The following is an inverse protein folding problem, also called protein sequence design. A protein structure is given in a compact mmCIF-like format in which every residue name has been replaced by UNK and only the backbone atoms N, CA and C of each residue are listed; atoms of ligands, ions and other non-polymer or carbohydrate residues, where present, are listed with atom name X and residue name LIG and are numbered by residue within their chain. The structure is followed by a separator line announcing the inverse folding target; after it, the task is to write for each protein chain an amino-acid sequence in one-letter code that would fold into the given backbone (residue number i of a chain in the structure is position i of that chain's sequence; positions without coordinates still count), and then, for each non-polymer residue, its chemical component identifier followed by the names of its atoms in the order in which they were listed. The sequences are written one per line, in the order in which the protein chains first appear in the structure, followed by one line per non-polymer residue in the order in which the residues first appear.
data_IF_783037909180
#
_entry.id   IF_783037909180
#
_cell.length_a   1.000
_cell.length_b   1.000
_cell.length_c   1.000
_cell.angle_alpha   90.00
_cell.angle_beta   90.00
_cell.angle_gamma   90.00
#
_symmetry.space_group_name_H-M   'P 1'
#
loop_
_entity.id
_entity.type
_entity.pdbx_description
1 polymer ?
#
# COMPACT_ATOMS: atom_id res chain seq x y z
N UNK A 1 -18.34 -0.39 -26.26
CA UNK A 1 -18.69 0.60 -25.17
C UNK A 1 -17.95 0.12 -24.28
N UNK A 2 -16.22 0.94 -25.14
CA UNK A 2 -15.02 1.42 -24.82
C UNK A 2 -14.68 2.64 -24.39
N UNK A 3 -15.64 3.75 -24.93
CA UNK A 3 -15.61 4.90 -24.68
C UNK A 3 -15.16 5.27 -23.53
N UNK A 4 -16.45 5.11 -22.40
CA UNK A 4 -15.64 5.54 -20.73
C UNK A 4 -14.35 4.92 -20.60
N UNK A 5 -13.66 3.99 -20.94
CA UNK A 5 -11.99 3.38 -20.91
C UNK A 5 -11.20 4.37 -20.77
N UNK A 6 -11.46 4.98 -22.34
CA UNK A 6 -10.60 5.95 -22.87
C UNK A 6 -10.34 7.48 -21.86
N UNK A 7 -11.97 7.94 -21.26
CA UNK A 7 -11.41 8.87 -20.65
C UNK A 7 -11.26 8.67 -19.08
N UNK A 8 -11.61 7.55 -18.51
CA UNK A 8 -10.67 7.03 -17.22
C UNK A 8 -9.07 7.12 -17.61
N UNK A 9 -8.91 6.49 -18.53
CA UNK A 9 -7.38 6.23 -18.35
C UNK A 9 -6.52 7.50 -18.55
N UNK A 10 -5.38 6.91 -17.41
CA UNK A 10 -4.25 8.28 -17.29
C UNK A 10 -3.34 9.13 -19.26
N UNK A 11 -3.34 9.76 -19.57
CA UNK A 11 -3.14 10.21 -20.89
C UNK A 11 -1.57 9.52 -20.86
N UNK A 12 -0.65 9.07 -20.14
CA UNK A 12 0.51 8.33 -20.13
C UNK A 12 0.22 6.50 -20.17
N UNK A 13 -0.46 6.40 -19.54
CA UNK A 13 -1.28 4.71 -19.78
C UNK A 13 -1.80 4.32 -20.95
N UNK A 14 -2.29 5.54 -22.02
CA UNK A 14 -3.09 5.45 -23.03
C UNK A 14 -2.55 5.09 -24.11
N UNK A 15 -1.90 3.88 -24.38
CA UNK A 15 -0.84 3.76 -25.47
C UNK A 15 -1.49 3.40 -26.81
N UNK A 16 -3.01 2.98 -27.05
CA UNK A 16 -3.81 2.74 -28.06
C UNK A 16 -3.47 3.81 -28.86
N UNK A 17 -3.63 3.64 -30.44
CA UNK A 17 -3.59 5.58 -31.25
C UNK A 17 -5.09 5.24 -31.52
N UNK A 18 -6.35 4.45 -31.73
CA UNK A 18 -7.46 4.87 -32.26
C UNK A 18 -8.23 5.49 -30.89
N UNK A 19 -7.70 4.83 -29.62
CA UNK A 19 -8.06 5.64 -28.28
C UNK A 19 -7.89 7.17 -28.21
N UNK A 20 -6.20 7.30 -28.28
CA UNK A 20 -5.85 8.66 -28.46
C UNK A 20 -7.17 9.44 -29.29
N UNK A 21 -7.03 9.07 -30.88
CA UNK A 21 -7.58 10.22 -31.61
C UNK A 21 -8.92 10.59 -31.15
N UNK A 22 -9.63 9.34 -30.73
CA UNK A 22 -10.66 9.49 -30.18
C UNK A 22 -11.03 10.87 -28.53
N UNK A 23 -10.12 10.47 -28.20
CA UNK A 23 -10.19 11.93 -27.05
C UNK A 23 -10.05 12.97 -27.66
N UNK A 24 -8.57 12.95 -28.33
CA UNK A 24 -8.61 14.12 -29.34
C UNK A 24 -9.16 14.98 -29.71
N UNK A 25 -10.15 13.97 -30.52
CA UNK A 25 -11.65 14.20 -30.71
C UNK A 25 -12.79 14.91 -30.21
N UNK A 26 -13.24 14.22 -28.94
CA UNK A 26 -13.95 14.51 -28.05
C UNK A 26 -14.05 15.84 -27.17
N UNK A 27 -12.57 16.15 -26.74
CA UNK A 27 -12.04 17.18 -26.07
C UNK A 27 -12.04 18.57 -27.54
N UNK A 28 -11.79 18.33 -28.42
CA UNK A 28 -11.83 19.44 -29.39
C UNK A 28 -13.16 19.70 -29.64
N UNK A 29 -13.83 18.19 -29.66
CA UNK A 29 -15.54 19.10 -29.98
C UNK A 29 -16.35 19.73 -28.90
N UNK A 30 -15.79 19.29 -28.05
CA UNK A 30 -16.46 19.63 -26.86
C UNK A 30 -15.50 20.13 -25.73
N UNK A 31 -15.84 21.51 -25.74
CA UNK A 31 -14.39 21.97 -24.73
C UNK A 31 -14.50 21.96 -23.45
N UNK A 32 -15.52 21.97 -23.05
CA UNK A 32 -16.13 21.38 -21.50
C UNK A 32 -15.69 20.10 -21.04
N UNK A 33 -15.74 19.14 -21.87
CA UNK A 33 -15.29 17.57 -21.60
C UNK A 33 -14.37 17.92 -21.34
N UNK A 34 -13.31 18.22 -22.18
CA UNK A 34 -11.78 18.55 -22.79
C UNK A 34 -11.31 19.27 -21.24
N UNK A 35 -11.82 19.81 -20.22
CA UNK A 35 -11.48 20.73 -19.30
C UNK A 35 -11.69 19.82 -18.65
N UNK A 36 -13.01 19.50 -18.50
CA UNK A 36 -12.97 18.39 -16.95
C UNK A 36 -11.88 17.03 -17.31
N UNK A 37 -11.44 16.67 -18.61
CA UNK A 37 -10.82 15.54 -18.70
C UNK A 37 -9.32 16.25 -17.98
N UNK A 38 -8.34 17.63 -18.02
CA UNK A 38 -7.24 18.08 -18.10
C UNK A 38 -7.54 18.21 -16.37
N UNK A 39 -8.70 18.82 -15.87
CA UNK A 39 -8.44 18.69 -14.41
C UNK A 39 -8.71 17.82 -13.73
N UNK A 40 -8.87 16.24 -14.27
CA UNK A 40 -8.47 15.16 -14.00
C UNK A 40 -7.24 14.57 -13.89
N UNK A 41 -6.65 15.07 -15.19
CA UNK A 41 -5.18 14.58 -15.26
C UNK A 41 -3.97 15.66 -14.15
N UNK A 42 -4.79 16.77 -14.00
CA UNK A 42 -3.98 18.10 -13.23
C UNK A 42 -4.06 16.96 -11.54
N UNK A 43 -5.04 16.43 -11.73
CA UNK A 43 -5.64 16.23 -10.01
C UNK A 43 -4.79 14.86 -9.28
N UNK A 44 -4.61 13.82 -10.77
CA UNK A 44 -3.65 12.66 -10.89
C UNK A 44 -2.48 13.32 -10.30
N UNK A 45 -1.78 14.20 -11.13
CA UNK A 45 -0.57 14.00 -10.82
C UNK A 45 -0.16 15.21 -9.32
N UNK A 46 -0.87 15.49 -8.56
CA UNK A 46 -0.37 15.79 -7.11
C UNK A 46 0.01 14.65 -6.47
N UNK A 47 -0.47 13.23 -6.93
CA UNK A 47 0.05 11.82 -6.91
C UNK A 47 1.29 12.03 -7.05
N UNK A 48 2.26 12.81 -7.43
CA UNK A 48 3.32 12.45 -8.22
C UNK A 48 4.32 13.32 -7.17
N UNK A 49 3.93 14.07 -6.34
CA UNK A 49 4.67 14.90 -5.73
C UNK A 49 5.69 14.30 -4.41
N UNK A 50 6.88 14.50 -4.34
CA UNK A 50 7.44 13.98 -3.32
C UNK A 50 7.51 14.60 -2.00
N UNK A 51 6.55 15.36 -1.47
CA UNK A 51 6.44 15.94 -0.23
C UNK A 51 4.86 16.26 0.00
N UNK A 52 4.57 16.32 1.07
CA UNK A 52 2.73 17.01 1.50
C UNK A 52 3.21 18.54 1.53
N UNK A 53 4.25 19.27 1.33
CA UNK A 53 3.73 20.59 0.91
C UNK A 53 4.06 21.19 -0.35
N UNK A 54 4.51 19.66 -1.15
CA UNK A 54 3.92 19.92 -2.70
C UNK A 54 3.14 19.43 -3.28
N UNK A 55 2.69 18.40 -2.59
CA UNK A 55 1.36 18.18 -2.79
C UNK A 55 0.05 18.96 -2.63
N UNK A 56 0.05 19.60 -1.41
CA UNK A 56 -0.71 21.03 -1.01
C UNK A 56 -0.72 21.68 -1.76
N UNK A 57 0.74 22.52 -2.05
CA UNK A 57 0.26 23.47 -3.35
C UNK A 57 0.10 22.90 -4.60
N UNK A 58 0.36 21.61 -5.18
CA UNK A 58 -0.69 21.43 -6.27
C UNK A 58 -2.00 21.47 -5.94
N UNK A 59 -2.49 20.83 -4.69
CA UNK A 59 -4.42 20.90 -4.67
C UNK A 59 -4.68 21.96 -4.85
N UNK A 60 -4.18 23.16 -4.00
CA UNK A 60 -4.44 23.93 -4.13
C UNK A 60 -4.39 24.83 -5.17
N UNK A 61 -3.77 25.09 -6.42
CA UNK A 61 -3.58 25.00 -7.81
C UNK A 61 -4.51 24.29 -8.28
N UNK A 62 -4.63 23.08 -8.11
CA UNK A 62 -5.96 22.58 -9.18
C UNK A 62 -7.29 23.41 -8.94
N UNK A 63 -7.07 23.39 -7.12
CA UNK A 63 -8.49 24.17 -6.57
C UNK A 63 -8.70 25.23 -7.39
N UNK A 64 -8.12 25.98 -7.41
CA UNK A 64 -8.25 27.55 -8.00
C UNK A 64 -8.27 27.30 -9.50
N UNK A 65 -8.23 26.33 -9.99
CA UNK A 65 -8.07 26.58 -11.78
C UNK A 65 -9.47 25.50 -12.21
N UNK A 66 -10.06 24.87 -10.97
CA UNK A 66 -11.91 24.67 -11.60
C UNK A 66 -13.23 25.12 -12.02
N UNK A 67 -12.87 25.68 -13.33
CA UNK A 67 -14.26 26.57 -13.48
C UNK A 67 -15.53 26.34 -12.78
N UNK A 68 -16.03 27.60 -13.19
CA UNK A 68 -17.47 27.46 -12.10
C UNK A 68 -18.55 26.47 -13.01
N UNK A 69 -18.28 26.80 -14.01
CA UNK A 69 -19.06 25.13 -14.96
C UNK A 69 -18.95 24.06 -14.14
N UNK A 70 -18.01 23.56 -13.96
CA UNK A 70 -17.18 22.37 -13.99
C UNK A 70 -17.24 21.61 -12.36
N UNK A 71 -17.38 23.10 -11.43
CA UNK A 71 -17.54 22.83 -9.74
C UNK A 71 -18.08 21.74 -9.17
N UNK A 72 -19.72 22.04 -10.01
CA UNK A 72 -20.73 20.66 -9.55
C UNK A 72 -20.17 19.57 -9.64
N UNK A 73 -19.53 18.95 -11.07
CA UNK A 73 -19.19 17.63 -10.99
C UNK A 73 -18.22 17.25 -10.25
N UNK A 74 -16.85 18.31 -9.59
CA UNK A 74 -16.46 18.11 -8.59
C UNK A 74 -16.54 18.13 -7.15
N UNK A 75 -18.00 19.01 -7.14
CA UNK A 75 -18.18 18.66 -5.58
C UNK A 75 -18.00 17.56 -4.13
N UNK A 76 -18.21 16.58 -4.67
CA UNK A 76 -17.89 15.66 -3.75
C UNK A 76 -16.65 15.11 -3.99
N UNK A 77 -15.55 15.31 -4.74
CA UNK A 77 -14.48 15.27 -4.69
C UNK A 77 -13.74 16.19 -3.66
N UNK A 78 -13.76 17.48 -4.25
CA UNK A 78 -13.70 18.73 -2.72
C UNK A 78 -14.22 18.24 -1.82
N UNK A 79 -15.05 17.76 -1.50
CA UNK A 79 -15.72 17.95 -0.01
C UNK A 79 -15.00 16.14 0.59
N UNK A 80 -14.63 15.34 0.02
CA UNK A 80 -13.80 14.18 0.62
C UNK A 80 -12.52 14.66 0.96
N UNK A 81 -11.40 15.73 0.23
CA UNK A 81 -10.16 16.33 0.08
C UNK A 81 -10.32 16.87 1.51
N UNK A 82 -11.60 17.87 1.14
CA UNK A 82 -11.61 18.88 2.42
C UNK A 82 -11.81 17.98 3.97
N UNK A 83 -12.50 16.77 3.97
CA UNK A 83 -13.30 16.45 4.98
C UNK A 83 -11.64 15.45 5.78
N UNK A 84 -10.70 14.70 5.14
CA UNK A 84 -10.17 14.25 4.85
C UNK A 84 -8.79 14.57 4.54
N UNK A 85 -8.06 15.91 4.27
CA UNK A 85 -7.57 16.42 4.05
C UNK A 85 -6.11 16.21 5.14
N UNK A 86 -6.18 15.83 6.09
CA UNK A 86 -5.07 15.56 7.32
C UNK A 86 -4.29 13.61 6.77
N UNK A 87 -5.40 12.89 6.59
CA UNK A 87 -5.56 11.49 6.00
C UNK A 87 -4.96 11.51 4.76
N UNK A 88 -5.23 12.34 3.83
CA UNK A 88 -4.68 12.17 2.39
C UNK A 88 -3.52 12.59 2.27
N UNK A 89 -3.30 14.02 2.60
CA UNK A 89 -1.73 14.18 2.51
C UNK A 89 -0.98 13.24 2.99
N UNK A 90 -1.24 12.69 4.28
CA UNK A 90 -0.33 11.79 5.33
C UNK A 90 0.33 10.79 4.26
N UNK A 91 -0.47 10.50 3.07
CA UNK A 91 0.63 9.68 2.20
C UNK A 91 1.83 10.22 1.22
N UNK A 92 1.91 11.29 1.63
CA UNK A 92 3.40 12.10 0.78
C UNK A 92 4.21 12.06 1.98
N UNK A 93 4.14 12.11 3.23
CA UNK A 93 5.04 11.60 4.43
C UNK A 93 6.01 10.01 4.06
N UNK A 94 7.06 10.00 3.61
CA UNK A 94 7.59 8.75 3.54
C UNK A 94 7.81 7.86 4.67
N UNK A 95 7.23 6.66 4.18
CA UNK A 95 6.78 5.03 4.27
C UNK A 95 6.93 4.58 6.08
N UNK A 96 5.74 4.79 6.57
CA UNK A 96 5.24 3.59 7.43
C UNK A 96 5.18 2.62 6.55
N UNK A 97 5.73 1.11 6.45
CA UNK A 97 4.72 0.01 5.90
C UNK A 97 3.44 -0.26 6.24
N UNK A 98 2.94 -0.22 4.84
CA UNK A 98 1.37 -0.65 5.51
C UNK A 98 1.21 -2.19 5.22
N UNK A 99 2.45 -2.91 5.33
CA UNK A 99 2.47 -4.25 5.31
C UNK A 99 1.70 -4.76 6.95
N UNK A 100 1.56 -4.44 7.96
CA UNK A 100 1.33 -4.21 9.28
C UNK A 100 -0.25 -4.49 9.01
N UNK A 101 -0.81 -3.27 8.50
CA UNK A 101 -2.28 -3.19 8.25
C UNK A 101 -2.71 -4.14 7.27
N UNK A 102 -2.23 -4.50 6.31
CA UNK A 102 -2.89 -5.46 5.13
C UNK A 102 -2.40 -6.51 6.02
N UNK A 103 -1.56 -7.49 6.81
CA UNK A 103 -1.72 -8.48 6.97
C UNK A 103 -2.82 -8.41 8.35
N UNK A 104 -3.07 -7.31 9.11
CA UNK A 104 -4.13 -7.36 9.87
C UNK A 104 -5.60 -7.43 9.03
N UNK A 105 -6.16 -6.77 7.87
CA UNK A 105 -6.68 -6.84 7.12
C UNK A 105 -6.96 -7.97 6.42
N UNK A 106 -5.82 -8.43 6.34
CA UNK A 106 -5.88 -10.37 5.75
C UNK A 106 -6.37 -11.45 6.67
N UNK A 107 -5.98 -11.23 7.92
CA UNK A 107 -6.27 -12.03 8.91
C UNK A 107 -8.01 -11.57 9.55
N UNK A 108 -8.27 -10.69 9.80
CA UNK A 108 -9.76 -9.98 9.72
C UNK A 108 -10.72 -11.24 8.22
N UNK A 109 -10.14 -10.52 7.17
CA UNK A 109 -10.88 -11.35 5.95
C UNK A 109 -11.11 -13.21 6.19
N UNK A 110 -10.12 -13.63 6.92
CA UNK A 110 -9.76 -14.81 6.61
C UNK A 110 -10.49 -15.22 8.21
N UNK A 111 -10.79 -14.33 9.06
CA UNK A 111 -11.99 -14.73 10.29
C UNK A 111 -13.05 -14.64 9.72
N UNK A 112 -13.27 -13.66 9.43
CA UNK A 112 -14.56 -13.46 8.50
C UNK A 112 -15.44 -14.75 7.72
N UNK A 113 -14.45 -15.18 7.09
CA UNK A 113 -14.23 -16.09 5.82
C UNK A 113 -14.95 -17.27 6.49
N UNK A 114 -13.81 -17.77 7.74
CA UNK A 114 -14.20 -19.18 8.74
C UNK A 114 -15.37 -18.70 9.38
N UNK A 115 -15.51 -17.92 10.38
CA UNK A 115 -17.27 -17.19 10.58
C UNK A 115 -18.55 -17.18 10.49
N UNK A 116 -18.39 -17.92 8.94
CA UNK A 116 -19.76 -17.51 8.11
C UNK A 116 -21.01 -18.25 9.43
N UNK A 117 -21.74 -16.85 9.48
CA UNK A 117 -22.81 -16.94 10.48
C UNK A 117 -22.69 -16.24 11.92
N UNK A 118 -21.71 -16.13 11.98
CA UNK A 118 -21.62 -14.72 13.56
C UNK A 118 -21.67 -13.50 13.17
N UNK A 119 -22.59 -13.02 14.21
CA UNK A 119 -22.94 -11.41 14.64
C UNK A 119 -21.84 -10.63 14.58
N UNK A 120 -21.52 -9.24 13.99
CA UNK A 120 -20.53 -8.43 14.22
C UNK A 120 -19.79 -8.43 15.53
N UNK A 121 -20.41 -8.25 16.73
CA UNK A 121 -20.18 -8.04 17.68
C UNK A 121 -19.61 -9.65 18.12
N UNK A 122 -19.93 -10.69 17.74
CA UNK A 122 -18.90 -11.99 18.36
C UNK A 122 -17.78 -11.85 17.29
N UNK A 123 -17.61 -11.31 16.16
CA UNK A 123 -16.56 -11.62 15.20
C UNK A 123 -15.43 -10.62 15.86
N UNK A 124 -15.77 -9.35 16.01
CA UNK A 124 -15.15 -8.31 16.54
C UNK A 124 -14.24 -8.79 17.98
N UNK A 125 -15.68 -9.53 19.04
CA UNK A 125 -14.87 -9.92 20.48
C UNK A 125 -13.96 -10.70 20.07
N UNK A 126 -13.96 -11.53 19.23
CA UNK A 126 -12.97 -12.69 18.73
C UNK A 126 -11.80 -11.90 18.31
N UNK A 127 -11.74 -11.18 16.92
CA UNK A 127 -10.47 -10.17 17.01
C UNK A 127 -10.14 -9.26 18.41
N UNK A 128 -10.27 -9.00 18.73
CA UNK A 128 -9.73 -8.30 19.98
C UNK A 128 -9.33 -8.98 21.03
N UNK A 129 -10.02 -10.20 21.42
CA UNK A 129 -9.58 -10.65 22.37
C UNK A 129 -8.58 -11.85 21.49
N UNK A 130 -8.31 -11.76 20.39
CA UNK A 130 -7.31 -13.01 20.06
C UNK A 130 -5.40 -12.12 20.40
N UNK A 131 -5.69 -10.78 20.52
CA UNK A 131 -4.61 -9.32 20.81
C UNK A 131 -4.14 -10.49 22.18
N UNK A 132 -3.39 -11.58 21.93
CA UNK A 132 -2.45 -11.74 22.92
C UNK A 132 -1.38 -13.10 22.75
N UNK A 133 -1.77 -13.53 21.62
CA UNK A 133 -1.64 -15.20 21.29
C UNK A 133 -0.21 -14.77 20.28
N UNK A 134 0.76 -13.79 20.24
CA UNK A 134 1.91 -13.16 19.40
C UNK A 134 2.77 -14.14 19.52
N UNK A 135 3.17 -14.77 18.18
CA UNK A 135 4.15 -16.36 18.15
C UNK A 135 5.51 -15.71 17.88
N UNK A 136 6.09 -15.13 18.50
CA UNK A 136 7.85 -15.48 17.99
C UNK A 136 8.05 -16.48 16.82
N UNK A 137 8.25 -16.15 15.60
CA UNK A 137 8.43 -16.65 14.52
C UNK A 137 9.91 -16.77 13.99
N UNK A 138 10.94 -17.74 14.71
CA UNK A 138 12.32 -17.68 14.20
C UNK A 138 12.63 -17.68 12.75
N UNK A 139 13.07 -16.40 12.17
CA UNK A 139 13.47 -16.70 10.72
C UNK A 139 14.85 -17.28 10.43
N UNK A 140 15.31 -18.22 10.22
CA UNK A 140 16.81 -18.20 9.50
C UNK A 140 17.31 -17.37 8.51
N UNK A 141 17.62 -16.91 8.90
CA UNK A 141 18.95 -16.00 8.07
C UNK A 141 20.34 -16.34 8.04
N UNK A 142 21.06 -15.80 6.94
CA UNK A 142 22.46 -16.51 6.75
C UNK A 142 23.18 -14.99 7.03
N UNK A 143 24.03 -15.24 8.08
CA UNK A 143 24.79 -14.01 8.19
C UNK A 143 26.42 -14.74 7.92
N UNK A 144 26.91 -13.47 7.03
CA UNK A 144 28.52 -13.72 7.10
C UNK A 144 29.24 -13.10 8.01
N UNK A 145 29.90 -13.98 8.78
CA UNK A 145 31.05 -14.27 9.81
C UNK A 145 32.45 -14.46 9.29
N UNK A 146 33.33 -13.72 9.31
CA UNK A 146 34.71 -13.55 9.16
C UNK A 146 35.45 -14.56 10.61
N UNK A 147 36.34 -15.78 10.48
CA UNK A 147 36.42 -16.87 10.86
C UNK A 147 37.88 -16.44 10.88
N UNK A 148 38.59 -16.36 11.94
CA UNK A 148 40.32 -16.09 12.66
C UNK A 148 40.50 -17.63 13.29
N UNK A 149 41.24 -18.31 12.40
CA UNK A 149 41.18 -19.20 13.24
C UNK A 149 42.73 -19.21 14.19
N UNK A 150 42.64 -18.79 15.20
CA UNK A 150 44.04 -18.67 16.18
C UNK A 150 44.59 -20.63 16.05
N UNK A 151 45.53 -20.74 15.24
CA UNK A 151 46.49 -21.57 16.31
C UNK A 151 46.13 -22.75 15.26
N UNK A 152 46.32 -23.37 14.51
CA UNK A 152 45.61 -24.87 14.00
C UNK A 152 46.30 -25.55 12.38
N UNK A 153 46.86 -24.45 11.60
CA UNK A 153 47.32 -24.94 10.24
C UNK A 153 48.45 -24.62 9.90
N UNK A 154 48.98 -25.44 9.42
CA UNK A 154 50.96 -25.35 8.59
C UNK A 154 50.45 -24.39 8.15
N UNK A 155 51.35 -23.38 7.54
CA UNK A 155 52.19 -22.32 7.22
C UNK A 155 51.77 -22.05 5.61
N UNK A 156 51.36 -23.22 5.21
CA UNK A 156 51.32 -23.58 3.60
C UNK A 156 50.14 -22.74 3.08
N UNK A 157 48.63 -21.85 3.66
CA UNK A 157 48.02 -21.45 3.03
C UNK A 157 48.00 -19.49 3.66
N UNK A 158 48.42 -18.82 2.37
CA UNK A 158 47.73 -17.52 3.28
C UNK A 158 47.06 -16.95 2.59
N UNK A 159 45.74 -16.97 3.07
CA UNK A 159 45.40 -16.01 2.71
C UNK A 159 43.72 -16.88 2.03
N UNK A 160 43.22 -17.73 2.16
CA UNK A 160 41.99 -18.14 2.10
C UNK A 160 41.53 -17.68 3.38
N UNK A 161 40.11 -16.42 2.77
CA UNK A 161 39.30 -15.81 3.97
C UNK A 161 37.97 -17.46 3.92
N UNK A 162 37.68 -18.10 4.97
CA UNK A 162 36.75 -18.88 5.16
C UNK A 162 36.08 -17.82 5.38
N UNK A 163 34.71 -17.59 4.48
CA UNK A 163 33.36 -17.51 4.51
C UNK A 163 33.31 -18.46 5.29
N UNK A 164 32.43 -18.35 6.72
CA UNK A 164 31.75 -19.32 7.61
C UNK A 164 30.61 -18.27 7.99
N UNK A 165 29.36 -18.97 7.14
CA UNK A 165 27.82 -18.76 7.52
C UNK A 165 27.12 -19.29 8.84
N UNK A 166 26.66 -18.71 9.31
CA UNK A 166 25.96 -19.14 10.66
C UNK A 166 24.77 -18.81 10.29
N UNK A 167 23.59 -19.69 11.02
CA UNK A 167 22.36 -19.42 11.12
C UNK A 167 22.13 -18.11 12.24
N UNK A 168 21.09 -17.13 12.12
CA UNK A 168 20.81 -16.56 12.95
C UNK A 168 19.27 -16.02 12.90
N UNK A 169 18.28 -15.84 13.56
CA UNK A 169 17.51 -15.89 13.79
C UNK A 169 16.57 -14.71 14.31
N UNK A 170 15.53 -14.10 13.24
CA UNK A 170 15.27 -12.91 13.36
C UNK A 170 13.44 -13.12 13.93
N UNK A 171 13.40 -12.02 14.82
CA UNK A 171 12.43 -11.91 15.51
C UNK A 171 11.04 -11.39 14.71
N UNK A 172 9.92 -11.78 14.17
CA UNK A 172 8.61 -11.52 13.20
C UNK A 172 7.32 -11.33 14.26
N UNK A 173 6.85 -10.02 14.26
CA UNK A 173 5.91 -9.09 15.07
C UNK A 173 4.52 -9.58 14.34
N UNK A 174 4.25 -10.57 14.15
CA UNK A 174 2.98 -10.97 13.31
C UNK A 174 2.18 -12.68 14.22
N UNK A 175 1.01 -12.75 14.36
CA UNK A 175 0.41 -13.99 14.67
C UNK A 175 -0.05 -14.70 13.45
N UNK A 176 0.40 -16.30 13.87
CA UNK A 176 -0.10 -17.26 12.75
C UNK A 176 -0.62 -18.36 13.04
N UNK A 177 -1.56 -18.61 12.00
CA UNK A 177 -2.90 -18.89 12.21
C UNK A 177 -2.96 -20.80 13.06
N UNK A 178 -1.96 -21.49 12.57
CA UNK A 178 -1.85 -22.65 13.32
C UNK A 178 -1.82 -22.20 14.93
N UNK A 179 -1.23 -21.55 15.60
CA UNK A 179 -1.68 -21.63 16.92
C UNK A 179 -2.47 -20.44 17.33
N UNK A 180 -3.37 -20.27 16.75
CA UNK A 180 -4.52 -19.52 16.68
C UNK A 180 -5.79 -20.93 16.72
N UNK A 181 -5.99 -21.96 15.89
CA UNK A 181 -6.53 -23.23 15.60
C UNK A 181 -5.98 -24.21 16.83
N UNK A 182 -4.87 -24.06 17.36
CA UNK A 182 -4.77 -24.91 17.76
C UNK A 182 -5.13 -24.74 19.61
N UNK A 183 -5.16 -23.15 20.07
CA UNK A 183 -6.04 -22.47 21.25
C UNK A 183 -6.98 -22.78 21.20
N UNK A 184 -7.76 -23.23 20.08
CA UNK A 184 -9.50 -22.91 20.19
C UNK A 184 -9.56 -24.54 20.52
N UNK A 185 -8.57 -25.42 19.58
CA UNK A 185 -9.14 -27.01 19.97
C UNK A 185 -8.92 -27.20 21.61
N UNK A 186 -7.65 -26.61 21.90
CA UNK A 186 -7.47 -26.63 23.42
C UNK A 186 -8.44 -26.40 24.68
N UNK A 187 -9.24 -25.16 24.08
CA UNK A 187 -10.38 -24.80 24.56
C UNK A 187 -9.89 -23.40 25.81
N UNK A 188 -8.30 -23.52 25.66
CA UNK A 188 -7.44 -21.80 26.46
C UNK A 188 -8.12 -20.64 25.91
N UNK A 189 -9.28 -20.51 26.52
CA UNK A 189 -9.91 -19.13 26.63
C UNK A 189 -10.99 -18.96 27.99
#
# INVERSE_FOLDING_TARGET
MRDRYVLLTRRKDLNDFDDQIKLQVWTDKFPLLGQAYELKEDFFDIYEAESIDEAYKLYQNWLSNVPKELMTYFKDLIKSMNNWEEEIFNYFDPPITNAYTESLNRLIKTMNHVGRGYSFEALRAKILFTQGYRKVKKKKKFKKIEVTFGKVLPDQFPNWELTGYEWVYEEIYGADFSTLTKAMEEGIF
#
